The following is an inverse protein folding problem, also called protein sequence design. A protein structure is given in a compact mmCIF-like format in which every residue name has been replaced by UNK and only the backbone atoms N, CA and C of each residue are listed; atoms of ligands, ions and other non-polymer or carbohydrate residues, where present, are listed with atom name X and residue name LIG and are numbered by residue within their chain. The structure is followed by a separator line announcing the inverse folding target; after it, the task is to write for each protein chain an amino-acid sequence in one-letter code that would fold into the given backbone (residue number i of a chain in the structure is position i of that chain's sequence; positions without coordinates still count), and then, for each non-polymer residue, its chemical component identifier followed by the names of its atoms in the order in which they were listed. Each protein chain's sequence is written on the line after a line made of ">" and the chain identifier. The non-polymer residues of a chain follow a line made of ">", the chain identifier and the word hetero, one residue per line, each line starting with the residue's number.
data_IF_326497237135
#
_entry.id   IF_326497237135
#
_cell.length_a   1.000
_cell.length_b   1.000
_cell.length_c   1.000
_cell.angle_alpha   90.00
_cell.angle_beta   90.00
_cell.angle_gamma   90.00
#
_symmetry.space_group_name_H-M   'P 1'
#
loop_
_entity.id
_entity.type
_entity.pdbx_description
1 polymer ?
#
# COMPACT_ATOMS: atom_id res chain seq x y z
N UNK A 1 62.07 7.12 19.49
CA UNK A 1 61.89 6.00 19.86
C UNK A 1 61.13 4.97 18.75
N UNK A 2 61.99 4.67 17.84
CA UNK A 2 61.63 3.83 16.96
C UNK A 2 61.17 2.52 17.39
N UNK A 3 60.29 1.85 17.22
CA UNK A 3 60.33 0.46 17.42
C UNK A 3 58.86 -0.16 15.60
N UNK A 4 60.14 -1.08 15.10
CA UNK A 4 59.64 -2.05 14.64
C UNK A 4 58.31 -2.69 13.66
N UNK A 5 58.01 -2.97 13.04
CA UNK A 5 59.04 -3.79 12.07
C UNK A 5 57.98 -4.35 10.87
N UNK A 6 58.19 -4.38 9.67
CA UNK A 6 58.22 -5.23 8.57
C UNK A 6 57.28 -6.58 8.97
N UNK A 7 56.00 -6.47 8.03
CA UNK A 7 55.53 -7.48 7.48
C UNK A 7 54.49 -7.12 5.66
N UNK A 8 55.11 -7.06 4.54
CA UNK A 8 55.48 -7.67 4.39
C UNK A 8 53.56 -9.02 3.64
N UNK A 9 53.22 -9.00 2.35
CA UNK A 9 52.24 -9.83 1.75
C UNK A 9 50.97 -8.95 1.65
N UNK A 10 51.16 -8.43 0.31
CA UNK A 10 50.31 -9.23 -0.92
C UNK A 10 48.77 -9.50 -0.63
N UNK A 11 48.00 -8.53 -1.88
CA UNK A 11 46.99 -9.22 -2.13
C UNK A 11 46.43 -8.34 -2.71
N UNK A 12 47.02 -8.23 -4.26
CA UNK A 12 45.99 -8.51 -5.32
C UNK A 12 44.65 -7.92 -6.21
N UNK A 13 44.92 -6.91 -6.82
CA UNK A 13 44.31 -6.72 -7.69
C UNK A 13 42.51 -7.20 -7.89
N UNK A 14 41.30 -6.84 -7.48
CA UNK A 14 40.53 -7.19 -8.08
C UNK A 14 39.48 -5.96 -8.88
N UNK A 15 39.80 -5.05 -9.84
CA UNK A 15 39.02 -5.10 -10.97
C UNK A 15 37.48 -5.63 -10.79
N UNK A 16 36.67 -4.95 -10.43
CA UNK A 16 35.63 -6.44 -10.75
C UNK A 16 34.54 -5.71 -10.37
N UNK A 17 33.38 -5.06 -10.94
CA UNK A 17 31.96 -5.23 -10.79
C UNK A 17 31.36 -3.98 -10.07
N UNK A 18 30.98 -3.39 -10.53
CA UNK A 18 29.76 -2.74 -10.65
C UNK A 18 28.58 -3.87 -10.05
N UNK A 19 27.80 -4.16 -8.87
CA UNK A 19 27.23 -5.34 -8.93
C UNK A 19 25.82 -4.56 -9.04
N UNK A 20 25.92 -5.10 -10.63
CA UNK A 20 24.33 -4.70 -11.10
C UNK A 20 23.60 -5.37 -10.26
N UNK A 21 22.69 -4.20 -9.83
CA UNK A 21 21.33 -4.98 -8.67
C UNK A 21 20.40 -5.10 -10.26
N UNK A 22 20.50 -6.20 -10.89
CA UNK A 22 18.98 -6.87 -11.27
C UNK A 22 19.08 -8.55 -10.09
N UNK A 23 17.56 -8.23 -10.16
CA UNK A 23 16.88 -8.91 -9.35
C UNK A 23 17.48 -8.89 -7.88
N UNK A 24 16.77 -8.32 -7.19
CA UNK A 24 15.15 -8.61 -6.54
C UNK A 24 14.12 -7.51 -5.58
N UNK A 25 14.21 -6.13 -6.25
CA UNK A 25 13.47 -4.92 -6.21
C UNK A 25 12.26 -4.81 -7.34
N UNK A 26 11.29 -5.92 -7.37
CA UNK A 26 10.10 -5.17 -8.06
C UNK A 26 9.74 -3.73 -6.85
N UNK A 27 9.75 -2.87 -7.60
CA UNK A 27 9.47 -1.71 -7.14
C UNK A 27 7.82 -1.79 -7.68
N UNK A 28 6.85 -2.20 -6.38
CA UNK A 28 5.63 -2.08 -6.97
C UNK A 28 5.13 -1.08 -7.96
N UNK A 29 5.13 -1.21 -9.04
CA UNK A 29 4.74 0.13 -9.93
C UNK A 29 3.27 0.51 -9.80
N UNK A 30 3.33 1.60 -8.59
CA UNK A 30 1.91 1.94 -8.69
C UNK A 30 1.74 3.00 -9.49
N UNK A 31 2.35 3.14 -10.76
CA UNK A 31 1.84 4.07 -11.96
C UNK A 31 0.69 3.84 -12.72
N UNK A 32 0.08 2.70 -11.98
CA UNK A 32 -1.68 2.38 -12.24
C UNK A 32 -2.57 3.08 -11.26
N UNK A 33 -2.20 3.87 -10.00
CA UNK A 33 -2.54 4.67 -9.17
C UNK A 33 -3.16 5.86 -10.00
N UNK A 34 -2.30 6.36 -10.87
CA UNK A 34 -2.54 7.86 -11.84
C UNK A 34 -3.04 7.00 -13.63
N UNK A 35 -3.44 5.99 -13.66
CA UNK A 35 -3.45 5.69 -14.91
C UNK A 35 -4.65 4.94 -15.32
N UNK A 36 -5.23 4.17 -14.13
CA UNK A 36 -6.40 3.27 -14.08
C UNK A 36 -7.09 3.90 -14.29
N UNK A 37 -8.04 3.95 -15.05
CA UNK A 37 -9.82 4.59 -15.04
C UNK A 37 -10.20 4.15 -14.43
N UNK A 38 -11.19 4.67 -13.11
CA UNK A 38 -11.86 4.42 -12.11
C UNK A 38 -13.28 3.73 -12.06
N UNK A 39 -13.50 2.65 -11.72
CA UNK A 39 -14.81 1.78 -12.38
C UNK A 39 -15.88 1.55 -10.10
N UNK A 40 -16.66 2.41 -10.45
CA UNK A 40 -17.03 2.86 -9.25
C UNK A 40 -18.46 1.54 -9.28
N UNK A 41 -18.80 1.03 -10.37
CA UNK A 41 -19.84 0.36 -10.24
C UNK A 41 -18.62 -1.33 -10.11
N UNK A 42 -17.56 -1.32 -10.32
CA UNK A 42 -16.79 -2.48 -9.82
C UNK A 42 -16.68 -1.95 -8.77
N UNK A 43 -16.36 -1.41 -7.95
CA UNK A 43 -15.64 -0.89 -6.77
C UNK A 43 -16.86 -1.15 -5.84
N UNK A 44 -18.24 -1.07 -6.03
CA UNK A 44 -19.26 -1.46 -5.13
C UNK A 44 -19.72 -2.89 -5.20
N UNK A 45 -19.23 -3.67 -6.41
CA UNK A 45 -19.52 -5.14 -6.04
C UNK A 45 -18.06 -5.59 -5.18
N UNK A 46 -16.64 -4.87 -5.41
CA UNK A 46 -15.67 -5.45 -4.97
C UNK A 46 -16.08 -4.60 -2.64
N UNK A 47 -16.77 -4.08 -2.54
CA UNK A 47 -16.70 -3.23 -1.66
C UNK A 47 -17.85 -4.53 -0.90
N UNK A 48 -19.17 -4.79 -1.46
CA UNK A 48 -20.31 -5.59 -1.18
C UNK A 48 -19.48 -7.17 -1.27
N UNK A 49 -18.49 -7.46 -1.62
CA UNK A 49 -17.95 -8.92 -1.77
C UNK A 49 -17.42 -9.09 -0.59
N UNK A 50 -16.18 -7.94 -0.05
CA UNK A 50 -15.31 -8.20 1.02
C UNK A 50 -15.47 -7.35 1.76
N UNK A 51 -15.37 -5.56 1.42
CA UNK A 51 -15.34 -4.83 2.60
C UNK A 51 -16.31 -4.99 3.06
N UNK A 52 -17.76 -5.01 3.25
CA UNK A 52 -18.75 -4.72 3.76
C UNK A 52 -18.51 -5.29 4.85
N UNK A 53 -18.59 -5.98 5.26
CA UNK A 53 -18.21 -7.06 6.70
C UNK A 53 -17.72 -6.30 7.90
N UNK A 54 -16.61 -5.48 7.36
CA UNK A 54 -16.06 -4.14 8.19
C UNK A 54 -16.59 -2.71 8.31
N UNK A 55 -16.96 -2.34 6.91
CA UNK A 55 -17.16 -1.29 6.82
C UNK A 55 -18.06 -0.38 6.71
N UNK A 56 -19.53 -1.53 6.66
CA UNK A 56 -20.51 -1.32 6.78
C UNK A 56 -21.13 -0.62 8.17
N UNK A 57 -20.44 -1.36 9.04
CA UNK A 57 -21.18 -0.91 10.75
C UNK A 57 -20.01 -0.74 11.69
N UNK A 58 -18.45 -0.84 11.23
CA UNK A 58 -17.35 -0.56 11.90
C UNK A 58 -16.84 -1.58 12.63
N UNK A 59 -16.89 -2.78 12.07
CA UNK A 59 -16.75 -4.21 12.85
C UNK A 59 -15.09 -4.17 13.00
N UNK A 60 -14.92 -4.79 14.27
CA UNK A 60 -13.18 -4.54 14.69
C UNK A 60 -12.66 -3.03 14.17
N UNK A 61 -13.32 -2.05 14.41
CA UNK A 61 -13.16 -0.83 14.40
C UNK A 61 -12.21 -0.14 13.34
N UNK A 62 -13.01 -0.75 11.95
CA UNK A 62 -12.82 -0.01 11.10
C UNK A 62 -13.67 1.05 10.55
N UNK A 63 -13.79 1.66 9.92
CA UNK A 63 -14.22 3.15 9.32
C UNK A 63 -15.61 2.82 8.62
N UNK A 64 -16.92 3.09 9.27
CA UNK A 64 -17.82 3.47 9.24
C UNK A 64 -17.80 4.01 7.74
N UNK A 65 -18.90 3.20 6.52
CA UNK A 65 -18.85 3.25 5.36
C UNK A 65 -19.07 4.62 5.29
N UNK A 66 -20.20 5.34 5.91
CA UNK A 66 -20.89 6.58 5.53
C UNK A 66 -20.00 7.83 6.18
N UNK A 67 -19.00 7.47 7.08
CA UNK A 67 -18.57 7.89 8.28
C UNK A 67 -17.48 9.29 7.38
N UNK A 68 -18.29 10.31 7.30
CA UNK A 68 -17.36 11.94 6.12
C UNK A 68 -16.62 12.05 6.85
N UNK A 69 -16.55 12.55 7.72
CA UNK A 69 -15.49 12.96 9.16
C UNK A 69 -14.69 11.88 9.31
N UNK A 70 -14.28 10.84 9.27
CA UNK A 70 -13.47 10.09 9.43
C UNK A 70 -12.51 9.69 8.37
N UNK A 71 -13.48 9.71 6.99
CA UNK A 71 -12.50 9.43 5.82
C UNK A 71 -11.86 10.65 5.09
N UNK A 72 -12.52 11.89 5.53
CA UNK A 72 -11.61 13.05 5.51
C UNK A 72 -10.50 12.87 6.20
N UNK A 73 -10.33 12.71 7.82
CA UNK A 73 -9.26 12.31 8.44
C UNK A 73 -8.31 11.75 7.30
N UNK A 74 -8.82 10.65 7.15
CA UNK A 74 -7.90 9.68 5.85
C UNK A 74 -6.87 10.37 5.44
N UNK A 75 -7.94 11.47 4.55
CA UNK A 75 -7.34 12.16 2.69
C UNK A 75 -6.35 13.15 3.22
N UNK A 76 -6.62 13.38 4.93
CA UNK A 76 -6.14 14.69 5.41
C UNK A 76 -4.19 14.21 5.70
N UNK A 77 -4.47 13.15 6.04
CA UNK A 77 -3.20 12.64 6.88
C UNK A 77 -2.64 11.46 5.72
N UNK A 78 -2.83 11.12 5.36
CA UNK A 78 -2.18 10.25 4.16
C UNK A 78 -2.45 10.04 2.46
N UNK A 79 -1.22 9.88 1.99
CA UNK A 79 -1.40 9.90 0.75
C UNK A 79 -2.35 8.74 -0.09
N UNK A 80 -2.59 9.25 -1.23
CA UNK A 80 -3.59 7.76 -2.10
C UNK A 80 -2.29 6.58 -2.11
N UNK A 81 -1.17 6.20 -2.14
CA UNK A 81 -0.31 5.62 -2.18
C UNK A 81 -0.45 5.02 -0.56
N UNK A 82 -0.45 5.47 0.11
CA UNK A 82 -0.36 5.27 1.32
C UNK A 82 -1.74 4.42 1.88
N UNK A 83 -2.58 4.76 1.16
CA UNK A 83 -4.51 4.17 1.65
C UNK A 83 -4.49 3.20 0.77
N UNK A 84 -3.76 3.20 -0.08
CA UNK A 84 -3.71 2.05 -1.32
C UNK A 84 -2.80 0.76 -0.36
N UNK A 85 -1.52 0.93 -0.32
CA UNK A 85 -0.50 0.46 0.35
C UNK A 85 -1.01 -0.64 1.71
N UNK A 86 -1.55 0.54 2.38
CA UNK A 86 -2.17 0.08 4.01
C UNK A 86 -3.45 -1.25 3.32
N UNK A 87 -3.94 -1.10 2.23
CA UNK A 87 -5.23 -1.93 1.91
C UNK A 87 -4.78 -3.48 1.41
N UNK A 88 -3.68 -3.15 0.04
CA UNK A 88 -3.11 -4.10 -0.08
C UNK A 88 -2.66 -5.28 0.09
N UNK A 89 -1.48 -4.51 1.36
CA UNK A 89 -0.60 -5.28 2.39
C UNK A 89 -1.20 -5.91 3.74
N UNK A 90 -2.22 -5.17 4.41
CA UNK A 90 -2.66 -4.49 5.04
C UNK A 90 -2.50 -4.04 6.27
N UNK A 91 -2.90 -3.91 7.38
CA UNK A 91 -1.87 -3.26 8.55
C UNK A 91 -2.87 -3.41 9.98
N UNK A 92 -2.26 -3.32 10.83
CA UNK A 92 -2.24 -3.52 12.33
C UNK A 92 -2.73 -1.89 12.90
N UNK A 93 -3.91 -1.32 12.72
CA UNK A 93 -4.28 0.36 12.87
C UNK A 93 -4.68 0.19 14.87
N UNK A 94 -4.61 1.78 14.91
CA UNK A 94 -5.20 1.75 16.94
C UNK A 94 -6.56 1.48 16.77
N UNK A 95 -7.44 1.50 16.05
CA UNK A 95 -8.87 1.00 16.44
C UNK A 95 -8.95 -0.18 16.02
N UNK A 96 -8.06 -1.38 15.46
CA UNK A 96 -8.12 -2.86 14.69
C UNK A 96 -7.33 -2.83 13.35
N UNK A 97 -7.29 -4.04 13.06
CA UNK A 97 -6.86 -4.42 12.14
C UNK A 97 -7.27 -4.55 10.54
N UNK A 98 -6.61 -3.61 9.64
CA UNK A 98 -6.95 -4.26 7.89
C UNK A 98 -6.16 -5.39 7.80
N UNK A 99 -7.12 -6.30 7.66
CA UNK A 99 -6.26 -7.41 6.87
C UNK A 99 -6.28 -7.38 5.36
N UNK A 100 -4.89 -8.06 4.94
CA UNK A 100 -4.36 -7.61 3.30
C UNK A 100 -5.29 -7.94 2.63
N UNK A 101 -5.33 -6.83 1.44
CA UNK A 101 -6.24 -7.00 0.17
C UNK A 101 -7.63 -6.91 0.84
N UNK A 102 -7.94 -6.23 2.10
CA UNK A 102 -9.82 -6.13 2.74
C UNK A 102 -10.65 -7.55 2.75
N UNK A 103 -9.37 -8.56 2.86
CA UNK A 103 -9.89 -9.96 3.02
C UNK A 103 -10.38 -10.65 1.29
N UNK A 104 -10.08 -9.92 0.38
CA UNK A 104 -10.27 -10.20 -1.08
C UNK A 104 -8.95 -10.82 -1.33
N UNK A 105 -8.75 -12.26 -1.74
CA UNK A 105 -7.25 -12.36 -2.41
C UNK A 105 -7.53 -12.75 -3.75
N UNK A 106 -8.47 -12.48 -4.12
CA UNK A 106 -8.77 -12.82 -5.72
C UNK A 106 -8.64 -11.24 -6.64
N UNK A 107 -8.91 -10.67 -6.04
CA UNK A 107 -9.15 -9.03 -6.22
C UNK A 107 -7.58 -8.66 -7.03
N UNK A 108 -7.63 -8.22 -8.09
CA UNK A 108 -6.69 -7.66 -8.80
C UNK A 108 -6.55 -6.22 -7.76
N UNK A 109 -5.03 -5.21 -8.25
CA UNK A 109 -4.77 -4.45 -7.69
C UNK A 109 -6.00 -3.36 -8.10
N UNK A 110 -6.34 -3.10 -9.35
CA UNK A 110 -7.19 -2.21 -9.81
C UNK A 110 -8.59 -2.64 -8.81
N UNK A 111 -9.20 -3.65 -8.90
CA UNK A 111 -10.31 -3.69 -7.85
C UNK A 111 -10.16 -3.40 -6.60
N UNK A 112 -9.04 -3.12 -6.05
CA UNK A 112 -8.78 -2.88 -4.53
C UNK A 112 -8.44 -1.26 -4.40
N UNK A 113 -8.36 -0.86 -5.65
CA UNK A 113 -8.48 0.98 -5.64
C UNK A 113 -10.17 1.31 -6.25
N UNK A 114 -10.45 0.50 -7.02
CA UNK A 114 -11.99 1.04 -7.14
C UNK A 114 -13.07 1.09 -6.41
N UNK A 115 -12.21 -0.36 -5.14
CA UNK A 115 -13.38 -0.30 -3.73
C UNK A 115 -12.95 0.80 -3.24
N UNK A 116 -11.83 1.02 -2.97
CA UNK A 116 -11.43 2.37 -2.06
C UNK A 116 -12.19 3.95 -2.67
N UNK A 117 -12.33 3.91 -3.45
CA UNK A 117 -12.63 4.91 -4.31
C UNK A 117 -14.42 4.98 -4.43
N UNK A 118 -15.19 3.61 -4.55
CA UNK A 118 -16.24 3.68 -4.15
C UNK A 118 -16.53 4.03 -2.60
N UNK A 119 -15.80 3.64 -1.57
CA UNK A 119 -16.23 4.01 -0.34
C UNK A 119 -15.66 5.32 -0.07
N UNK A 120 -14.92 6.37 -0.79
CA UNK A 120 -14.83 7.51 -0.69
C UNK A 120 -15.86 8.05 -1.33
N UNK A 121 -16.43 7.99 -2.09
CA UNK A 121 -17.30 8.66 -3.24
C UNK A 121 -18.55 8.63 -2.89
N UNK A 122 -19.32 7.42 -1.67
CA UNK A 122 -20.76 7.50 -1.03
C UNK A 122 -20.40 8.72 0.28
N UNK A 123 -19.18 9.24 0.48
CA UNK A 123 -18.70 10.61 1.16
C UNK A 123 -18.27 11.85 0.72
N UNK A 124 -18.81 11.68 -0.58
CA UNK A 124 -18.86 12.69 -1.91
C UNK A 124 -16.77 13.15 -1.40
N UNK A 125 -16.21 11.78 -1.53
CA UNK A 125 -14.86 12.04 -1.51
C UNK A 125 -14.01 11.63 -2.63
N UNK A 126 -12.99 11.62 -3.09
CA UNK A 126 -12.32 10.84 -3.73
C UNK A 126 -10.84 10.37 -3.22
N UNK A 127 -9.81 9.43 -4.01
CA UNK A 127 -8.96 9.24 -3.38
C UNK A 127 -7.82 9.87 -4.38
N UNK A 128 -8.28 10.74 -5.72
CA UNK A 128 -7.77 11.14 -6.90
C UNK A 128 -8.19 12.92 -6.15
N UNK A 129 -7.42 13.45 -5.76
CA UNK A 129 -7.70 15.08 -6.08
C UNK A 129 -7.58 15.78 -6.74
#
# INVERSE_FOLDING_TARGET
>A
MIKYFLLLSVCVIFNSCLENQKKNNETIDLHFLNTHKLDIKNGQKIFNKSCITCHLYGTGGAIILNDKKNWENILKTKTMQKVYTNVLYGYAGSKGPMPKKGACQECSETDLLDAIEYILSVNRLSIRK
#
